data_IF_187380090171
#
_entry.id   IF_187380090171
#
_cell.length_a   1.000
_cell.length_b   1.000
_cell.length_c   1.000
_cell.angle_alpha   90.00
_cell.angle_beta   90.00
_cell.angle_gamma   90.00
#
_symmetry.space_group_name_H-M   'P 1'
#
loop_
_entity.id
_entity.type
_entity.pdbx_description
1 polymer ?
#
# COMPACT_ATOMS: atom_id res chain seq x y z
N UNK A 1 17.95 60.50 30.39
CA UNK A 1 19.53 59.75 30.08
C UNK A 1 19.23 59.17 28.80
N UNK A 2 19.40 60.29 27.74
CA UNK A 2 19.53 59.76 26.49
C UNK A 2 20.20 59.22 25.72
N UNK A 3 20.55 58.66 24.38
CA UNK A 3 21.42 58.14 23.77
C UNK A 3 21.14 56.59 23.52
N UNK A 4 20.92 55.93 22.57
CA UNK A 4 21.33 56.72 21.01
C UNK A 4 20.19 55.93 19.89
N UNK A 5 19.69 56.49 19.01
CA UNK A 5 19.71 56.88 17.62
C UNK A 5 21.03 55.85 16.77
N UNK A 6 20.75 54.91 16.00
CA UNK A 6 20.20 54.78 14.45
C UNK A 6 20.64 53.89 14.25
N UNK A 7 19.83 53.59 12.78
CA UNK A 7 20.39 52.89 11.27
C UNK A 7 19.73 51.53 11.45
N UNK A 8 18.33 51.96 10.83
CA UNK A 8 18.61 51.32 9.23
C UNK A 8 18.89 50.63 9.06
N UNK A 9 18.08 48.95 8.42
CA UNK A 9 17.69 48.53 7.46
C UNK A 9 16.43 48.00 7.30
N UNK A 10 15.65 48.40 6.02
CA UNK A 10 14.69 47.61 5.18
C UNK A 10 14.59 46.30 5.39
N UNK A 11 13.75 45.74 6.21
CA UNK A 11 13.37 44.42 5.83
C UNK A 11 12.19 44.13 4.92
N UNK A 12 13.38 44.08 3.36
CA UNK A 12 12.03 43.62 2.08
C UNK A 12 11.28 42.80 2.58
N UNK A 13 10.39 42.76 2.28
CA UNK A 13 9.39 42.12 2.45
C UNK A 13 9.23 40.97 1.21
N UNK A 14 9.70 39.69 2.36
CA UNK A 14 9.52 38.63 1.14
C UNK A 14 8.11 38.50 0.52
N UNK A 15 8.78 38.64 -1.13
CA UNK A 15 7.58 37.88 -1.75
C UNK A 15 6.91 36.55 -1.05
N UNK A 16 5.78 36.78 -0.49
CA UNK A 16 4.51 35.60 -0.54
C UNK A 16 4.89 34.42 -1.88
N UNK A 17 5.32 33.21 -0.85
CA UNK A 17 5.74 32.19 -2.33
C UNK A 17 3.95 32.06 -2.67
N UNK A 18 3.94 32.25 -3.90
CA UNK A 18 2.56 32.14 -4.83
C UNK A 18 2.40 30.75 -4.21
N UNK A 19 0.87 30.56 -3.84
CA UNK A 19 0.29 29.60 -3.54
C UNK A 19 -0.26 28.57 -4.72
N UNK A 20 0.88 27.14 -4.67
CA UNK A 20 1.04 26.29 -5.76
C UNK A 20 -0.34 26.04 -5.81
N UNK A 21 -0.67 25.69 -7.46
CA UNK A 21 -2.30 25.67 -7.31
C UNK A 21 -2.24 24.35 -6.98
N UNK A 22 -3.75 23.90 -7.09
CA UNK A 22 -4.01 22.19 -6.01
C UNK A 22 -4.11 21.71 -7.31
N UNK A 23 -3.08 20.52 -7.05
CA UNK A 23 -3.47 19.36 -8.19
C UNK A 23 -4.95 19.18 -8.37
N UNK A 24 -5.06 19.16 -9.98
CA UNK A 24 -6.39 18.91 -10.43
C UNK A 24 -6.75 17.04 -10.13
N UNK A 25 -7.87 16.87 -9.11
CA UNK A 25 -8.16 16.03 -8.74
C UNK A 25 -7.62 14.85 -10.04
N UNK A 26 -7.49 14.03 -10.12
CA UNK A 26 -7.51 12.64 -10.52
C UNK A 26 -8.24 11.87 -10.50
N UNK A 27 -9.52 11.59 -10.90
CA UNK A 27 -10.27 10.57 -10.82
C UNK A 27 -9.88 9.67 -10.47
N UNK A 28 -10.61 8.81 -9.43
CA UNK A 28 -10.29 7.62 -9.59
C UNK A 28 -10.61 6.53 -10.29
N UNK A 29 -9.71 5.63 -11.08
CA UNK A 29 -10.05 4.78 -12.05
C UNK A 29 -11.28 4.08 -11.53
N UNK A 30 -12.26 3.70 -12.07
CA UNK A 30 -13.57 3.01 -11.39
C UNK A 30 -12.99 1.80 -11.06
N UNK A 31 -13.28 1.67 -9.93
CA UNK A 31 -13.42 0.60 -8.83
C UNK A 31 -14.11 -1.04 -9.92
N UNK A 32 -13.21 -1.46 -10.12
CA UNK A 32 -13.72 -2.69 -11.12
C UNK A 32 -14.58 -3.50 -9.72
N UNK A 33 -15.13 -3.79 -9.36
CA UNK A 33 -15.87 -4.35 -8.88
C UNK A 33 -15.88 -6.12 -8.76
N UNK A 34 -15.41 -6.34 -7.99
CA UNK A 34 -14.26 -8.09 -8.37
C UNK A 34 -15.79 -8.61 -7.56
N UNK A 35 -16.74 -9.19 -8.50
CA UNK A 35 -17.46 -9.82 -8.05
C UNK A 35 -16.96 -11.32 -8.21
N UNK A 36 -17.01 -11.92 -7.25
CA UNK A 36 -16.43 -13.14 -6.72
C UNK A 36 -17.16 -14.07 -6.81
N UNK A 37 -17.39 -14.35 -8.39
CA UNK A 37 -17.78 -15.73 -8.78
C UNK A 37 -17.02 -16.92 -8.14
N UNK A 38 -17.86 -17.74 -7.94
CA UNK A 38 -17.52 -19.32 -6.93
C UNK A 38 -16.67 -20.16 -8.27
N UNK A 39 -15.52 -19.77 -8.84
CA UNK A 39 -15.09 -20.25 -10.05
C UNK A 39 -14.25 -21.56 -9.46
N UNK A 40 -14.76 -22.34 -9.37
CA UNK A 40 -14.04 -23.97 -8.72
C UNK A 40 -12.69 -23.71 -9.23
N UNK A 41 -11.36 -23.69 -9.07
CA UNK A 41 -10.04 -24.21 -9.87
C UNK A 41 -9.84 -25.34 -10.16
N UNK A 42 -10.00 -25.37 -11.27
CA UNK A 42 -9.62 -26.85 -11.16
C UNK A 42 -8.31 -26.69 -12.17
N UNK A 43 -7.33 -26.55 -11.37
CA UNK A 43 -6.11 -26.74 -11.22
C UNK A 43 -5.70 -28.23 -11.17
N UNK A 44 -5.59 -29.11 -12.04
CA UNK A 44 -5.07 -30.47 -11.97
C UNK A 44 -3.40 -30.25 -11.99
N UNK A 45 -3.46 -30.45 -10.61
CA UNK A 45 -1.83 -31.00 -9.67
C UNK A 45 -1.69 -31.51 -8.62
N UNK A 46 -2.82 -32.24 -7.84
CA UNK A 46 -2.57 -33.13 -6.98
C UNK A 46 -4.06 -33.37 -6.50
N UNK A 47 -4.87 -34.03 -5.81
CA UNK A 47 -6.02 -34.51 -5.45
C UNK A 47 -5.94 -33.99 -4.11
N UNK A 48 -6.28 -33.57 -3.32
CA UNK A 48 -6.84 -32.79 -1.83
C UNK A 48 -8.05 -32.81 -1.94
N UNK A 49 -8.11 -33.43 -0.60
CA UNK A 49 -9.67 -33.51 0.07
C UNK A 49 -10.05 -31.74 0.40
N UNK A 50 -11.49 -31.59 -0.20
CA UNK A 50 -12.83 -30.34 0.17
C UNK A 50 -12.89 -30.51 1.61
N UNK A 51 -12.63 -31.39 2.60
CA UNK A 51 -12.61 -31.29 4.08
C UNK A 51 -11.70 -32.10 4.56
N UNK A 52 -11.13 -31.99 6.04
CA UNK A 52 -10.23 -32.34 6.38
C UNK A 52 -10.30 -32.58 7.78
N UNK A 53 -10.52 -33.51 8.74
CA UNK A 53 -10.41 -33.51 10.01
C UNK A 53 -8.61 -33.15 10.78
N UNK A 54 -8.29 -31.99 11.22
CA UNK A 54 -7.36 -31.25 12.03
C UNK A 54 -7.68 -30.75 13.10
N UNK A 55 -6.67 -30.27 13.97
CA UNK A 55 -6.97 -29.55 15.11
C UNK A 55 -7.21 -28.36 15.41
N UNK A 56 -8.26 -27.49 15.67
CA UNK A 56 -8.85 -26.52 15.68
C UNK A 56 -7.82 -25.45 16.86
N UNK A 57 -6.59 -24.76 16.37
CA UNK A 57 -5.66 -24.08 17.69
C UNK A 57 -6.68 -23.16 18.40
N UNK A 58 -7.77 -22.20 17.86
CA UNK A 58 -8.74 -22.25 18.95
C UNK A 58 -9.08 -22.32 20.35
N UNK A 59 -9.82 -21.65 20.95
CA UNK A 59 -9.24 -21.66 22.11
C UNK A 59 -10.49 -22.24 22.67
N UNK A 60 -11.38 -22.25 22.12
CA UNK A 60 -12.93 -22.96 22.28
C UNK A 60 -12.68 -23.72 21.67
N UNK A 61 -12.36 -24.26 20.44
CA UNK A 61 -12.37 -25.79 20.24
C UNK A 61 -11.42 -26.49 20.66
N UNK A 62 -10.41 -26.15 20.95
CA UNK A 62 -9.16 -27.66 20.77
C UNK A 62 -9.47 -28.95 21.39
N UNK A 63 -9.99 -29.37 19.95
CA UNK A 63 -10.12 -30.32 19.49
C UNK A 63 -10.29 -30.26 17.90
N UNK A 64 -10.54 -31.98 17.45
CA UNK A 64 -10.10 -32.26 16.27
C UNK A 64 -11.44 -32.00 15.41
N UNK A 65 -12.03 -30.68 14.46
CA UNK A 65 -13.14 -30.43 13.51
C UNK A 65 -12.84 -30.28 12.40
N UNK A 66 -14.14 -30.45 11.40
CA UNK A 66 -14.03 -30.80 10.08
C UNK A 66 -13.68 -29.37 9.54
N UNK A 67 -12.30 -29.09 8.75
CA UNK A 67 -12.51 -27.79 8.21
C UNK A 67 -12.31 -27.73 6.66
N UNK A 68 -12.88 -26.94 6.15
CA UNK A 68 -12.76 -26.99 4.77
C UNK A 68 -11.84 -25.98 4.24
N UNK A 69 -10.95 -26.95 3.05
CA UNK A 69 -9.94 -26.64 2.94
C UNK A 69 -9.88 -25.68 1.33
N UNK A 70 -9.00 -25.04 1.33
CA UNK A 70 -9.16 -23.77 0.41
C UNK A 70 -7.59 -23.92 -0.11
N UNK A 71 -7.32 -23.37 -1.41
CA UNK A 71 -6.46 -22.81 -1.47
C UNK A 71 -5.86 -21.45 -1.54
N UNK A 72 -5.00 -21.12 -0.81
CA UNK A 72 -4.24 -19.90 -0.37
C UNK A 72 -4.37 -19.42 -2.04
N UNK A 73 -4.40 -18.01 -2.29
CA UNK A 73 -3.88 -17.07 -3.18
C UNK A 73 -3.40 -15.86 -2.42
N UNK A 74 -2.50 -14.94 -2.73
CA UNK A 74 -2.08 -13.46 -2.25
C UNK A 74 -2.92 -13.01 -2.64
N UNK A 75 -3.47 -11.78 -1.99
CA UNK A 75 -4.18 -10.85 -2.08
C UNK A 75 -3.74 -9.39 -3.32
N UNK A 76 -4.47 -8.95 -3.09
CA UNK A 76 -4.19 -7.58 -3.66
C UNK A 76 -2.89 -6.65 -2.97
N UNK A 77 -1.88 -6.73 -2.93
CA UNK A 77 -1.09 -5.58 -2.41
C UNK A 77 -1.43 -4.26 -1.96
N UNK A 78 -1.46 -3.82 -0.64
CA UNK A 78 -1.82 -2.90 -0.32
C UNK A 78 -1.14 -1.05 -0.74
N UNK A 79 -1.68 -0.24 -1.00
CA UNK A 79 -0.67 0.67 -1.04
C UNK A 79 -0.22 1.88 0.26
N UNK A 80 -0.83 1.57 1.11
CA UNK A 80 -1.33 1.99 2.74
C UNK A 80 0.01 1.74 3.23
N UNK A 81 0.39 0.58 3.08
CA UNK A 81 1.65 -0.11 3.21
C UNK A 81 2.94 0.44 3.74
N UNK A 82 3.71 0.45 4.70
CA UNK A 82 5.17 1.67 4.80
C UNK A 82 6.39 1.14 3.68
N UNK A 83 6.27 -0.18 3.43
CA UNK A 83 6.97 -0.57 2.38
C UNK A 83 6.85 0.23 0.83
N UNK A 84 5.55 -0.05 0.53
CA UNK A 84 4.92 0.55 -0.89
C UNK A 84 5.21 2.24 -0.59
N UNK A 85 4.56 2.91 0.28
CA UNK A 85 5.04 4.15 0.84
C UNK A 85 6.46 4.46 0.52
N UNK A 86 7.05 3.43 1.01
CA UNK A 86 8.50 4.26 1.16
C UNK A 86 9.25 4.02 -0.40
N UNK A 87 8.43 2.65 -1.06
CA UNK A 87 8.93 3.00 -2.72
C UNK A 87 8.60 3.84 -3.31
N UNK A 88 7.46 4.13 -3.24
CA UNK A 88 6.68 5.38 -4.36
C UNK A 88 7.71 6.70 -4.03
N UNK A 89 7.46 7.14 -2.95
CA UNK A 89 8.68 8.50 -2.56
C UNK A 89 10.15 8.08 -3.34
N UNK A 90 10.69 6.83 -3.47
CA UNK A 90 12.14 6.72 -3.95
C UNK A 90 12.03 6.78 -5.11
N UNK A 91 11.03 6.10 -6.07
CA UNK A 91 10.49 6.01 -7.29
C UNK A 91 10.16 7.58 -7.90
N UNK A 92 10.20 7.89 -7.31
CA UNK A 92 9.52 9.30 -7.54
C UNK A 92 10.90 10.44 -8.21
N UNK A 93 10.72 11.08 -9.15
CA UNK A 93 11.55 12.11 -10.07
C UNK A 93 12.65 11.24 -10.83
N UNK A 94 13.72 12.09 -11.67
CA UNK A 94 14.76 10.95 -12.55
C UNK A 94 15.26 10.32 -12.00
N UNK A 95 15.90 9.42 -12.76
CA UNK A 95 17.01 8.27 -12.02
C UNK A 95 16.63 6.71 -12.62
N UNK A 96 15.38 6.33 -12.71
CA UNK A 96 14.70 5.23 -13.20
C UNK A 96 14.92 4.34 -12.18
N UNK A 97 14.56 3.12 -12.25
CA UNK A 97 14.18 2.07 -11.29
C UNK A 97 15.35 2.15 -10.04
N UNK A 98 14.88 2.30 -8.97
CA UNK A 98 15.34 2.23 -8.05
C UNK A 98 15.78 1.37 -6.63
N UNK A 99 15.16 0.24 -7.50
CA UNK A 99 15.36 -1.37 -6.65
C UNK A 99 15.75 -2.55 -7.51
N UNK A 100 16.29 -3.23 -6.96
CA UNK A 100 16.72 -4.69 -7.70
C UNK A 100 14.62 -5.48 -8.07
N UNK A 101 14.86 -5.36 -9.62
CA UNK A 101 14.02 -6.26 -10.40
C UNK A 101 14.82 -8.10 -10.34
N UNK A 102 14.25 -8.70 -9.26
CA UNK A 102 14.08 -10.08 -9.79
C UNK A 102 14.24 -10.86 -10.78
N UNK A 103 14.68 -10.85 -12.16
CA UNK A 103 14.57 -11.53 -13.51
C UNK A 103 14.45 -13.00 -13.84
N UNK A 104 14.91 -13.35 -12.74
CA UNK A 104 15.31 -14.98 -12.87
C UNK A 104 13.61 -15.88 -11.92
N UNK A 105 13.23 -16.68 -12.42
CA UNK A 105 12.20 -17.65 -11.70
C UNK A 105 13.03 -18.65 -10.96
#
# INVERSE_FOLDING_TARGET
>A
RDSQTLAREHRATKPHPSPCPPPLAATPPPEREARRSPISPAVKMVNVPKTKKTYCKNKECKKHTLHKVTQYKKGKDSLSAQGKRRYDRKQSGYGGQTKPVFHKK
#
